data_IF_870496640364
#
_entry.id   IF_870496640364
#
_cell.length_a   1.000
_cell.length_b   1.000
_cell.length_c   1.000
_cell.angle_alpha   90.00
_cell.angle_beta   90.00
_cell.angle_gamma   90.00
#
_symmetry.space_group_name_H-M   'P 1'
#
loop_
_entity.id
_entity.type
_entity.pdbx_description
1 polymer ?
#
# COMPACT_ATOMS: atom_id res chain seq x y z
N UNK A 1 11.69 -3.97 -11.09
CA UNK A 1 10.70 -4.45 -10.42
C UNK A 1 10.02 -3.01 -9.42
N UNK A 2 9.21 -1.99 -9.53
CA UNK A 2 8.96 -1.50 -8.35
C UNK A 2 8.58 -2.23 -6.78
N UNK A 3 9.36 -2.24 -5.90
CA UNK A 3 8.47 -2.35 -4.53
C UNK A 3 7.65 -1.60 -3.87
N UNK A 4 6.67 -1.45 -3.55
CA UNK A 4 5.94 -0.96 -3.13
C UNK A 4 5.41 -0.64 -1.52
N UNK A 5 6.22 0.27 -0.78
CA UNK A 5 6.12 -0.03 0.83
C UNK A 5 4.88 0.46 1.31
N UNK A 6 3.90 -0.42 1.54
CA UNK A 6 2.30 -0.02 2.05
C UNK A 6 2.21 -0.08 3.69
N UNK A 7 2.45 0.87 4.10
CA UNK A 7 2.27 0.59 5.21
C UNK A 7 0.94 0.73 5.89
N UNK A 8 0.32 -0.06 6.34
CA UNK A 8 -1.19 0.07 6.73
C UNK A 8 -1.47 0.28 7.70
N UNK A 9 -0.23 1.05 8.30
CA UNK A 9 -0.30 1.74 9.94
C UNK A 9 -1.03 2.76 9.65
N UNK A 10 -1.74 2.89 8.70
CA UNK A 10 -2.49 4.43 9.21
C UNK A 10 -2.47 5.56 9.78
N UNK A 11 -0.79 4.95 9.98
CA UNK A 11 -0.48 6.13 11.27
C UNK A 11 0.75 6.72 11.35
N UNK A 12 0.80 6.96 10.01
CA UNK A 12 2.08 7.65 10.05
C UNK A 12 1.33 9.38 9.96
N UNK A 13 0.25 9.43 9.67
CA UNK A 13 0.06 10.80 9.95
C UNK A 13 -0.41 11.08 11.42
N UNK A 14 1.04 11.68 11.83
CA UNK A 14 0.95 12.15 13.47
C UNK A 14 0.39 14.13 12.75
N UNK A 15 -0.69 14.14 12.27
CA UNK A 15 -0.89 15.24 11.54
C UNK A 15 -1.64 16.61 12.70
N UNK A 16 -0.85 16.01 13.50
CA UNK A 16 -1.22 17.09 14.64
C UNK A 16 -0.28 18.72 14.48
N UNK A 17 0.98 18.30 13.85
CA UNK A 17 1.96 19.46 13.74
C UNK A 17 1.42 20.06 11.77
N UNK A 18 1.09 21.14 11.99
CA UNK A 18 0.47 22.02 10.38
C UNK A 18 1.65 21.78 9.61
N UNK A 19 1.34 21.19 8.66
CA UNK A 19 2.27 21.31 7.40
C UNK A 19 2.95 19.67 7.11
N UNK A 20 2.91 19.01 8.40
CA UNK A 20 3.31 17.57 8.38
C UNK A 20 3.46 16.65 6.64
N UNK A 21 2.46 17.01 6.13
CA UNK A 21 2.18 16.13 4.73
C UNK A 21 2.57 16.64 3.84
N UNK A 22 2.80 17.97 3.53
CA UNK A 22 3.61 18.79 2.71
C UNK A 22 4.86 19.00 2.64
N UNK A 23 5.73 18.98 4.53
CA UNK A 23 6.58 18.94 4.68
C UNK A 23 7.62 17.56 4.10
N UNK A 24 6.72 16.35 4.09
CA UNK A 24 6.95 15.32 4.54
C UNK A 24 7.19 14.74 2.78
N UNK A 25 6.25 15.67 1.95
CA UNK A 25 6.54 15.51 0.64
C UNK A 25 7.43 16.20 -0.13
N UNK A 26 7.72 17.13 0.46
CA UNK A 26 8.90 18.49 -0.29
C UNK A 26 10.02 17.40 -0.26
N UNK A 27 10.08 16.71 1.73
CA UNK A 27 10.77 16.04 1.29
C UNK A 27 11.72 15.12 0.59
N UNK A 28 10.46 14.15 0.85
CA UNK A 28 11.05 12.83 0.22
C UNK A 28 11.04 13.31 -1.47
N UNK A 29 10.27 13.89 -1.76
CA UNK A 29 10.43 14.32 -3.47
C UNK A 29 12.07 14.86 -3.60
N UNK A 30 12.32 15.75 -2.68
CA UNK A 30 13.83 16.13 -2.80
C UNK A 30 15.12 15.02 -2.97
N UNK A 31 14.82 14.10 -1.77
CA UNK A 31 15.91 13.14 -1.72
C UNK A 31 14.93 12.11 -3.61
N UNK A 32 14.21 12.21 -3.73
CA UNK A 32 13.72 11.23 -4.87
C UNK A 32 14.69 11.90 -5.95
N UNK A 33 14.64 12.64 -6.65
CA UNK A 33 15.05 14.15 -7.48
C UNK A 33 16.79 13.46 -6.82
N UNK A 34 17.16 14.24 -5.98
CA UNK A 34 18.75 14.02 -6.17
C UNK A 34 19.36 11.81 -6.11
N UNK A 35 18.26 10.89 -5.80
CA UNK A 35 18.76 10.09 -6.09
C UNK A 35 18.57 9.52 -7.98
N UNK A 36 17.33 9.81 -8.25
CA UNK A 36 16.52 9.81 -9.66
C UNK A 36 17.62 10.12 -10.64
N UNK A 37 18.11 11.81 -10.59
CA UNK A 37 18.53 12.40 -11.68
C UNK A 37 20.29 11.64 -11.87
N UNK A 38 21.27 11.28 -10.93
CA UNK A 38 22.11 10.94 -11.09
C UNK A 38 22.29 9.01 -11.53
N UNK A 39 20.97 8.91 -11.60
CA UNK A 39 20.97 7.65 -12.58
C UNK A 39 20.68 7.97 -13.60
N UNK A 40 19.52 8.84 -14.12
CA UNK A 40 18.94 8.74 -15.33
C UNK A 40 19.98 9.27 -16.21
N UNK A 41 20.82 10.35 -15.61
CA UNK A 41 22.07 10.55 -15.96
C UNK A 41 22.97 9.59 -17.04
N UNK A 42 22.98 7.99 -16.16
CA UNK A 42 23.96 7.10 -16.79
C UNK A 42 23.20 6.14 -17.22
N UNK A 43 21.85 6.28 -17.54
CA UNK A 43 20.84 4.79 -17.70
C UNK A 43 20.78 5.38 -19.28
N UNK A 44 21.01 4.71 -19.96
CA UNK A 44 20.36 3.98 -21.45
C UNK A 44 19.11 3.66 -21.67
N UNK A 45 18.15 3.95 -22.74
CA UNK A 45 17.28 3.90 -23.00
C UNK A 45 17.23 2.38 -23.62
N UNK A 46 16.21 1.89 -23.15
CA UNK A 46 15.77 0.32 -23.63
C UNK A 46 15.01 0.34 -24.98
N UNK A 47 14.93 -0.65 -25.81
CA UNK A 47 14.34 -0.83 -26.98
C UNK A 47 13.12 -0.96 -26.83
N UNK A 48 12.23 -0.47 -27.09
CA UNK A 48 10.70 -0.66 -26.75
C UNK A 48 10.21 -2.38 -27.15
N UNK A 49 9.83 -2.77 -26.34
CA UNK A 49 8.59 -3.76 -26.75
C UNK A 49 7.30 -3.73 -27.36
N UNK A 50 7.53 -3.82 -28.56
CA UNK A 50 6.03 -3.69 -29.09
C UNK A 50 4.54 -4.36 -28.98
N UNK A 51 5.32 -5.32 -29.10
CA UNK A 51 4.28 -6.39 -28.45
C UNK A 51 3.45 -6.74 -27.39
N UNK A 52 4.28 -5.87 -25.74
CA UNK A 52 4.05 -5.52 -24.87
C UNK A 52 2.89 -4.32 -24.84
N UNK A 53 3.31 -3.48 -25.88
CA UNK A 53 2.61 -2.63 -25.87
C UNK A 53 1.57 -2.56 -26.44
N UNK A 54 1.19 -3.51 -27.75
CA UNK A 54 0.00 -3.80 -28.19
C UNK A 54 -0.39 -4.34 -27.08
N UNK A 55 -0.14 -5.68 -26.19
CA UNK A 55 -0.88 -6.10 -25.10
C UNK A 55 -1.56 -5.42 -24.31
N UNK A 56 -0.83 -4.53 -23.98
CA UNK A 56 -0.81 -3.26 -22.97
C UNK A 56 -2.19 -2.45 -23.53
N UNK A 57 -2.47 -1.97 -24.67
CA UNK A 57 -3.54 -1.15 -25.15
C UNK A 57 -4.49 -2.16 -25.63
N UNK A 58 -4.80 -3.43 -26.03
CA UNK A 58 -5.38 -4.28 -26.03
C UNK A 58 -6.02 -4.47 -24.79
N UNK A 59 -5.44 -5.04 -23.76
CA UNK A 59 -6.15 -4.80 -21.98
C UNK A 59 -6.95 -3.66 -22.16
N UNK A 60 -6.22 -1.90 -22.12
CA UNK A 60 -6.55 -0.87 -21.86
C UNK A 60 -7.88 -0.15 -22.31
N UNK A 61 -7.93 -0.48 -24.04
CA UNK A 61 -9.21 -0.49 -24.42
C UNK A 61 -10.21 -1.55 -24.33
N UNK A 62 -9.93 -3.03 -24.11
CA UNK A 62 -10.85 -3.95 -23.85
C UNK A 62 -12.40 -3.53 -23.81
N UNK A 63 -12.98 -2.52 -22.46
CA UNK A 63 -14.12 -2.11 -22.28
C UNK A 63 -14.94 -1.43 -23.16
N UNK A 64 -14.45 -1.11 -24.07
CA UNK A 64 -15.23 -0.49 -25.18
C UNK A 64 -15.36 -1.26 -25.99
N UNK A 65 -15.03 -2.37 -26.51
CA UNK A 65 -15.40 -3.08 -27.61
C UNK A 65 -15.85 -4.36 -26.93
N UNK A 66 -16.48 -4.68 -25.52
CA UNK A 66 -17.19 -5.41 -24.82
C UNK A 66 -18.30 -5.81 -25.06
N UNK A 67 -18.96 -6.59 -25.02
CA UNK A 67 -21.20 -6.70 -25.31
C UNK A 67 -21.47 -7.33 -23.99
N UNK A 68 -20.76 -7.21 -22.77
CA UNK A 68 -21.16 -7.43 -21.26
C UNK A 68 -22.16 -6.66 -20.91
N UNK A 69 -22.41 -6.77 -19.41
CA UNK A 69 -23.23 -6.17 -19.25
C UNK A 69 -23.01 -5.46 -17.36
N UNK A 70 -21.59 -5.63 -17.38
CA UNK A 70 -21.42 -4.79 -16.25
C UNK A 70 -20.47 -3.98 -16.12
N UNK A 71 -21.52 -2.79 -15.10
CA UNK A 71 -20.91 -1.50 -15.41
C UNK A 71 -19.96 -0.92 -13.88
N UNK A 72 -18.72 -0.34 -14.14
CA UNK A 72 -17.84 0.12 -12.96
C UNK A 72 -18.67 0.37 -11.86
N UNK A 73 -19.96 0.76 -11.97
CA UNK A 73 -20.79 1.27 -10.38
C UNK A 73 -20.99 0.50 -9.84
N UNK A 74 -21.50 -1.11 -10.19
CA UNK A 74 -21.04 -2.15 -9.40
C UNK A 74 -20.33 -2.42 -8.46
N UNK A 75 -18.51 -2.49 -9.04
CA UNK A 75 -17.68 -2.54 -7.78
C UNK A 75 -17.61 -1.25 -7.24
N UNK A 76 -17.93 -0.64 -7.12
CA UNK A 76 -17.98 1.20 -6.54
C UNK A 76 -18.73 1.07 -5.81
N UNK A 77 -20.56 0.49 -5.44
CA UNK A 77 -21.46 0.53 -4.21
C UNK A 77 -21.01 -0.76 -3.92
N UNK A 78 -19.98 -2.17 -4.31
CA UNK A 78 -19.38 -2.94 -3.07
C UNK A 78 -18.09 -2.38 -2.21
N UNK A 79 -17.53 -1.59 -3.00
CA UNK A 79 -15.92 -1.32 -2.26
C UNK A 79 -16.88 0.10 -1.26
N UNK A 80 -17.67 0.68 -1.76
CA UNK A 80 -18.72 1.78 -0.45
C UNK A 80 -19.13 1.16 0.82
N UNK A 81 -19.19 -0.24 1.02
CA UNK A 81 -19.38 -1.12 2.23
C UNK A 81 -18.43 -1.72 3.05
N UNK A 82 -17.21 -1.14 2.46
CA UNK A 82 -16.13 -1.18 3.73
C UNK A 82 -15.54 0.21 4.12
N UNK A 83 -15.57 1.37 3.20
CA UNK A 83 -15.57 2.66 4.01
C UNK A 83 -16.36 3.21 4.32
N UNK A 84 -17.65 2.73 4.82
CA UNK A 84 -18.74 3.05 5.44
C UNK A 84 -18.56 2.37 6.65
N UNK A 85 -18.74 1.40 6.52
CA UNK A 85 -18.55 0.05 7.66
C UNK A 85 -17.37 0.09 8.84
N UNK A 86 -17.74 0.84 10.05
CA UNK A 86 -16.08 0.75 10.86
C UNK A 86 -15.99 -0.74 11.12
N UNK A 87 -16.65 -1.98 11.37
CA UNK A 87 -16.55 -3.06 11.80
C UNK A 87 -15.16 -3.86 10.14
N UNK A 88 -15.76 -3.19 9.35
CA UNK A 88 -14.67 -3.37 7.72
C UNK A 88 -13.37 -2.69 7.76
N UNK A 89 -13.77 -1.52 7.82
CA UNK A 89 -12.78 -0.45 7.60
C UNK A 89 -11.95 0.34 8.67
N UNK A 90 -12.28 0.03 9.85
CA UNK A 90 -11.04 0.44 10.95
C UNK A 90 -11.45 -0.71 12.15
N UNK A 91 -12.38 -0.78 12.92
CA UNK A 91 -12.42 -2.18 13.71
C UNK A 91 -12.29 -3.66 12.79
N UNK A 92 -11.08 -4.11 12.93
CA UNK A 92 -11.66 -5.85 11.83
C UNK A 92 -10.80 -6.68 12.84
N UNK A 93 -11.41 -7.65 12.21
CA UNK A 93 -10.98 -9.18 13.12
C UNK A 93 -10.80 -10.25 11.97
N UNK A 94 -9.83 -11.18 12.09
CA UNK A 94 -9.68 -12.17 10.91
C UNK A 94 -11.12 -12.49 10.27
N UNK A 95 -12.05 -12.45 11.38
CA UNK A 95 -13.44 -13.24 10.52
C UNK A 95 -13.94 -11.86 9.34
N UNK A 96 -13.92 -10.80 9.74
CA UNK A 96 -14.17 -9.93 9.07
C UNK A 96 -13.12 -9.86 8.02
N UNK A 97 -11.98 -9.88 7.62
CA UNK A 97 -11.24 -9.74 6.93
C UNK A 97 -11.32 -10.85 6.10
N UNK A 98 -11.70 -12.10 6.16
CA UNK A 98 -12.07 -13.01 5.20
C UNK A 98 -13.43 -13.33 4.33
N UNK A 99 -14.42 -12.04 4.97
CA UNK A 99 -15.38 -11.72 4.39
C UNK A 99 -15.00 -10.45 3.53
N UNK A 100 -14.10 -9.84 3.40
CA UNK A 100 -13.62 -8.67 2.46
C UNK A 100 -12.84 -9.66 1.38
N UNK A 101 -12.19 -10.60 1.78
CA UNK A 101 -11.55 -11.78 0.57
C UNK A 101 -12.51 -11.93 -0.12
N UNK A 102 -13.61 -12.58 0.02
CA UNK A 102 -14.37 -13.41 -0.47
C UNK A 102 -15.28 -12.59 -1.46
N UNK A 103 -15.52 -11.29 -1.23
CA UNK A 103 -15.81 -10.00 -1.66
C UNK A 103 -15.27 -9.68 -2.90
N UNK A 104 -13.92 -9.65 -2.19
CA UNK A 104 -12.74 -9.34 -3.71
C UNK A 104 -12.28 -10.05 -4.35
N UNK A 105 -12.69 -11.28 -4.21
CA UNK A 105 -12.38 -12.35 -5.22
C UNK A 105 -13.88 -11.81 -6.32
N UNK A 106 -15.23 -11.94 -5.54
CA UNK A 106 -16.27 -11.71 -6.61
C UNK A 106 -15.98 -10.24 -7.42
N UNK A 107 -16.04 -9.23 -6.84
CA UNK A 107 -15.16 -7.85 -7.69
C UNK A 107 -14.04 -8.42 -8.91
N UNK A 108 -13.15 -8.86 -8.74
CA UNK A 108 -11.78 -9.46 -9.29
C UNK A 108 -12.46 -10.18 -10.45
N UNK A 109 -13.62 -10.83 -10.10
CA UNK A 109 -14.44 -11.54 -11.38
C UNK A 109 -15.20 -11.14 -12.16
N UNK A 110 -15.65 -9.84 -11.94
CA UNK A 110 -16.69 -9.00 -12.56
C UNK A 110 -15.66 -7.74 -13.62
N UNK A 111 -14.44 -7.52 -12.55
CA UNK A 111 -13.67 -6.84 -13.74
C UNK A 111 -13.54 -6.90 -15.41
N UNK A 112 -12.82 -8.46 -15.66
CA UNK A 112 -12.71 -8.70 -17.23
C UNK A 112 -14.30 -8.60 -17.96
N UNK A 113 -15.58 -8.35 -16.98
CA UNK A 113 -16.69 -8.17 -18.32
C UNK A 113 -16.93 -6.76 -17.90
N UNK A 114 -16.48 -5.58 -17.48
CA UNK A 114 -16.78 -4.32 -17.36
C UNK A 114 -16.75 -4.07 -18.68
N UNK A 115 -17.97 -3.08 -18.81
CA UNK A 115 -17.97 -2.28 -20.59
C UNK A 115 -17.95 -0.79 -20.22
N UNK A 116 -17.33 -0.21 -21.01
CA UNK A 116 -17.64 1.05 -21.54
C UNK A 116 -17.83 1.85 -22.13
N UNK A 117 -18.64 2.95 -22.55
CA UNK A 117 -19.81 3.28 -23.38
C UNK A 117 -18.74 4.88 -24.20
N UNK A 118 -17.90 5.39 -23.39
CA UNK A 118 -16.93 6.88 -23.94
C UNK A 118 -15.37 6.76 -22.99
N UNK A 119 -14.54 7.47 -23.19
CA UNK A 119 -13.43 7.42 -22.54
C UNK A 119 -13.42 7.59 -20.80
N UNK A 120 -14.61 8.80 -20.57
CA UNK A 120 -14.95 8.82 -19.05
C UNK A 120 -15.08 7.10 -18.40
N UNK A 121 -16.31 6.50 -18.84
CA UNK A 121 -16.44 5.68 -18.49
C UNK A 121 -15.04 4.20 -18.74
N UNK A 122 -14.34 4.11 -19.60
CA UNK A 122 -13.17 3.93 -19.52
C UNK A 122 -12.52 3.67 -18.78
N UNK A 123 -12.17 5.29 -18.06
CA UNK A 123 -11.17 5.65 -17.03
C UNK A 123 -11.73 4.84 -15.49
N UNK A 124 -13.04 5.18 -15.70
CA UNK A 124 -13.66 4.42 -14.62
C UNK A 124 -13.74 2.84 -13.82
N UNK A 125 -13.94 2.26 -15.50
CA UNK A 125 -13.45 1.36 -15.30
C UNK A 125 -11.85 0.35 -14.81
N UNK A 126 -11.42 1.51 -15.16
CA UNK A 126 -9.52 1.17 -15.00
C UNK A 126 -9.23 1.44 -13.34
N UNK A 127 -10.34 2.50 -13.05
CA UNK A 127 -9.89 2.89 -12.14
C UNK A 127 -10.25 2.12 -10.86
N UNK A 128 -11.72 1.08 -10.87
CA UNK A 128 -12.22 0.56 -10.49
C UNK A 128 -10.97 -1.05 -10.20
N UNK A 129 -11.09 -1.46 -11.36
CA UNK A 129 -9.76 -2.36 -10.99
C UNK A 129 -8.78 -2.42 -10.11
N UNK A 130 -8.04 -0.69 -10.39
CA UNK A 130 -6.82 -0.76 -9.90
C UNK A 130 -7.03 -0.43 -7.90
N UNK A 131 -8.71 0.26 -7.62
CA UNK A 131 -9.32 0.03 -6.71
C UNK A 131 -9.33 -1.19 -5.85
N UNK A 132 -9.75 -1.86 -6.68
CA UNK A 132 -10.10 -3.37 -6.01
C UNK A 132 -8.46 -4.11 -5.49
N UNK A 133 -7.31 -3.36 -6.29
CA UNK A 133 -5.53 -3.70 -5.94
C UNK A 133 -5.63 -3.30 -4.85
N UNK A 134 -5.79 -2.16 -4.32
CA UNK A 134 -5.59 -1.29 -3.51
C UNK A 134 -6.28 -1.76 -2.08
N UNK A 135 -7.33 -2.07 -2.32
CA UNK A 135 -8.59 -3.10 -1.25
C UNK A 135 -7.34 -3.70 -0.99
N UNK A 136 -7.18 -5.34 -1.81
CA UNK A 136 -6.74 -6.13 -1.34
C UNK A 136 -5.24 -6.42 -0.33
N UNK A 137 -4.47 -5.06 -1.25
CA UNK A 137 -3.14 -4.70 -0.02
C UNK A 137 -3.30 -4.07 1.01
N UNK A 138 -4.53 -3.34 1.19
CA UNK A 138 -4.65 -2.75 2.56
C UNK A 138 -5.26 -4.19 3.46
N UNK A 139 -6.14 -4.85 2.83
CA UNK A 139 -6.26 -6.09 3.83
C UNK A 139 -5.69 -7.04 3.63
N UNK A 140 -4.50 -7.61 3.00
CA UNK A 140 -3.66 -8.71 3.02
C UNK A 140 -2.51 -7.87 4.36
N UNK A 141 -2.23 -7.17 4.39
CA UNK A 141 -1.15 -5.97 5.06
C UNK A 141 -2.37 -5.99 6.58
N UNK A 142 -3.28 -5.97 6.73
CA UNK A 142 -4.15 -5.55 8.04
C UNK A 142 -3.99 -7.15 8.38
N UNK A 143 -4.55 -7.63 7.93
CA UNK A 143 -4.70 -9.41 8.14
C UNK A 143 -2.99 -9.70 8.61
N UNK A 144 -1.91 -9.42 8.16
CA UNK A 144 -0.83 -9.91 8.66
C UNK A 144 0.10 -9.39 9.71
N UNK A 145 -0.53 -7.80 10.16
CA UNK A 145 -0.30 -7.17 10.84
C UNK A 145 -1.29 -7.09 12.40
N UNK A 146 -1.09 -8.33 13.46
CA UNK A 146 -1.30 -8.81 14.98
C UNK A 146 -1.36 -8.29 15.97
N UNK A 147 -1.72 -6.88 15.76
CA UNK A 147 -1.74 -5.72 17.05
C UNK A 147 -2.56 -4.73 16.15
N UNK A 148 -2.73 -3.78 17.40
CA UNK A 148 -3.38 -2.52 17.45
C UNK A 148 -2.27 -1.02 17.16
N UNK A 149 -2.41 -0.14 16.55
CA UNK A 149 -1.43 0.65 16.71
C UNK A 149 -2.04 1.74 15.43
N UNK A 150 -1.68 3.49 15.97
CA UNK A 150 -2.30 4.41 15.15
C UNK A 150 -2.75 5.06 16.01
N UNK A 151 -2.95 6.59 16.11
CA UNK A 151 -3.89 7.55 16.66
C UNK A 151 -4.53 8.01 15.65
N UNK A 152 -4.52 8.72 14.83
CA UNK A 152 -5.85 9.21 13.63
C UNK A 152 -6.30 8.08 12.91
N UNK A 153 -5.53 7.34 11.94
CA UNK A 153 -5.79 6.62 10.94
C UNK A 153 -5.38 4.96 11.68
N UNK A 154 -6.16 4.66 13.29
CA UNK A 154 -5.50 3.56 13.24
C UNK A 154 -6.00 2.22 13.05
N UNK A 155 -4.91 1.12 12.59
CA UNK A 155 -4.74 0.27 12.75
C UNK A 155 -5.72 -0.58 13.57
N UNK A 156 -7.06 -0.73 13.74
CA UNK A 156 -7.61 -1.37 15.00
C UNK A 156 -7.27 -3.04 14.47
N UNK A 157 -7.47 -4.10 15.47
CA UNK A 157 -7.68 -5.44 15.71
C UNK A 157 -8.38 -5.46 16.78
N UNK A 158 -9.37 -6.30 16.79
CA UNK A 158 -10.24 -6.25 18.30
C UNK A 158 -9.71 -7.60 18.45
N UNK A 159 -9.17 -8.72 17.19
CA UNK A 159 -8.74 -9.75 18.00
C UNK A 159 -7.23 -9.84 17.94
N UNK A 160 -6.18 -8.38 18.32
CA UNK A 160 -5.21 -7.98 18.77
C UNK A 160 -5.18 -6.55 19.13
N UNK A 161 -5.82 -6.14 20.40
CA UNK A 161 -6.15 -4.84 20.89
C UNK A 161 -5.21 -4.32 21.20
N UNK A 162 -4.11 -4.94 21.55
CA UNK A 162 -2.79 -4.36 21.93
C UNK A 162 -1.31 -3.94 20.77
N UNK A 163 -0.89 -2.82 21.17
CA UNK A 163 0.31 -2.53 20.37
C UNK A 163 1.28 -3.45 21.27
N UNK A 164 2.13 -3.87 20.01
CA UNK A 164 2.80 -4.67 20.71
C UNK A 164 4.63 -4.39 19.59
N UNK A 165 5.06 -3.61 20.47
CA UNK A 165 6.87 -3.09 19.81
C UNK A 165 7.24 -4.06 19.45
N UNK A 166 7.59 -5.38 20.18
CA UNK A 166 8.48 -6.52 19.98
C UNK A 166 8.32 -7.16 18.92
N UNK A 167 7.40 -7.13 18.42
CA UNK A 167 6.97 -8.31 17.65
C UNK A 167 6.58 -7.07 15.69
N UNK A 168 6.22 -6.52 16.41
CA UNK A 168 5.39 -5.44 15.25
C UNK A 168 5.91 -3.79 14.81
N UNK A 169 6.97 -3.42 16.03
CA UNK A 169 8.06 -2.41 14.93
C UNK A 169 8.70 -2.76 14.01
N UNK A 170 8.16 -2.74 12.55
CA UNK A 170 8.50 -3.41 11.46
C UNK A 170 7.35 -2.57 10.53
N UNK A 171 8.27 -2.19 9.43
CA UNK A 171 7.72 -1.91 7.90
C UNK A 171 6.98 -3.70 7.07
N UNK A 172 5.12 -3.05 6.44
CA UNK A 172 5.30 -4.60 5.88
C UNK A 172 5.22 -4.05 4.48
N UNK A 173 5.52 -4.87 3.89
CA UNK A 173 6.53 -4.20 2.37
C UNK A 173 5.43 -5.56 1.63
N UNK A 174 4.83 -4.89 0.44
CA UNK A 174 3.87 -5.66 -0.65
C UNK A 174 4.60 -5.52 -1.87
N UNK A 175 5.25 -6.68 -2.88
CA UNK A 175 5.66 -6.82 -4.16
C UNK A 175 4.86 -7.56 -4.68
N UNK A 176 4.81 -7.64 -6.06
CA UNK A 176 4.40 -8.92 -7.26
C UNK A 176 5.50 -9.33 -6.89
N UNK A 177 5.08 -11.03 -6.81
CA UNK A 177 6.34 -12.01 -6.94
C UNK A 177 6.06 -12.26 -8.64
N UNK A 178 6.95 -13.61 -8.70
CA UNK A 178 7.58 -13.61 -9.93
C UNK A 178 6.70 -14.55 -10.63
N UNK A 179 5.59 -15.05 -9.91
CA UNK A 179 4.39 -15.98 -10.25
C UNK A 179 2.95 -15.10 -10.84
N UNK A 180 2.96 -13.54 -10.61
CA UNK A 180 2.67 -12.44 -10.61
C UNK A 180 1.76 -12.15 -9.26
N UNK A 181 1.47 -13.13 -8.21
CA UNK A 181 0.97 -13.39 -7.09
C UNK A 181 1.76 -12.10 -6.12
N UNK A 182 0.68 -11.71 -5.18
CA UNK A 182 1.06 -10.42 -3.75
C UNK A 182 2.01 -11.59 -3.29
N UNK A 183 3.26 -10.83 -3.12
CA UNK A 183 4.15 -11.54 -1.73
C UNK A 183 4.34 -9.93 -0.54
N UNK A 184 4.03 -10.67 1.03
CA UNK A 184 4.13 -9.75 1.67
C UNK A 184 5.04 -10.24 2.84
N UNK A 185 6.31 -9.35 3.04
CA UNK A 185 6.92 -9.43 3.73
C UNK A 185 7.24 -8.44 4.93
N UNK A 186 7.97 -8.82 5.99
CA UNK A 186 8.73 -7.54 7.23
C UNK A 186 9.95 -7.12 6.91
N UNK A 187 10.09 -5.99 7.35
CA UNK A 187 11.43 -5.06 7.56
C UNK A 187 11.34 -4.77 8.78
N UNK A 188 12.05 -5.21 9.57
CA UNK A 188 12.44 -4.43 11.10
C UNK A 188 12.98 -2.62 10.68
N UNK A 189 12.20 -2.09 11.82
CA UNK A 189 12.31 -0.37 11.40
C UNK A 189 13.78 -0.45 12.29
N UNK A 190 14.54 0.38 11.90
CA UNK A 190 16.19 0.24 12.87
C UNK A 190 16.07 1.54 13.40
N UNK A 191 15.62 1.35 14.75
CA UNK A 191 15.21 1.56 15.50
C UNK A 191 16.40 2.53 17.02
N UNK A 192 17.37 1.24 16.16
CA UNK A 192 18.81 1.19 17.46
C UNK A 192 19.33 2.46 17.08
N UNK A 193 19.43 3.17 15.47
CA UNK A 193 19.76 4.28 15.26
C UNK A 193 19.14 5.66 15.70
N UNK A 194 18.35 5.78 15.96
CA UNK A 194 17.27 6.63 16.99
C UNK A 194 17.69 7.19 17.92
N UNK A 195 17.42 8.19 18.58
CA UNK A 195 18.16 8.72 19.82
C UNK A 195 16.41 8.31 20.85
N UNK A 196 15.59 8.58 20.48
CA UNK A 196 14.19 7.80 20.45
C UNK A 196 13.88 6.64 20.39
N UNK A 197 13.36 6.08 21.24
CA UNK A 197 12.77 4.32 21.25
C UNK A 197 11.76 4.50 22.13
N UNK A 198 10.76 3.73 21.17
CA UNK A 198 9.66 3.27 22.08
C UNK A 198 9.55 2.55 23.84
N UNK A 199 9.10 2.68 24.48
CA UNK A 199 9.20 2.19 25.88
C UNK A 199 9.18 0.52 25.53
N UNK A 200 10.07 -0.23 26.20
CA UNK A 200 10.25 -1.57 25.90
C UNK A 200 10.90 -1.84 24.34
N UNK A 201 11.25 -1.32 23.93
CA UNK A 201 12.37 -1.45 22.79
C UNK A 201 13.41 -2.39 22.91
N UNK A 202 13.42 -3.49 22.35
CA UNK A 202 14.70 -4.42 22.70
C UNK A 202 15.64 -4.47 21.33
N UNK A 203 16.87 -3.99 21.82
CA UNK A 203 17.98 -4.25 20.22
C UNK A 203 17.63 -5.38 19.42
N UNK A 204 17.50 -5.66 18.49
CA UNK A 204 17.77 -6.90 17.63
C UNK A 204 18.72 -7.64 17.88
N UNK A 205 18.74 -9.03 17.74
CA UNK A 205 20.05 -9.75 18.00
C UNK A 205 21.03 -9.38 16.69
N UNK A 206 22.20 -8.99 16.77
CA UNK A 206 23.55 -9.15 15.70
C UNK A 206 22.97 -7.39 15.56
N UNK A 207 22.77 -6.71 16.26
CA UNK A 207 22.63 -5.07 15.93
C UNK A 207 23.26 -4.46 17.41
N UNK A 208 23.69 -3.15 17.20
CA UNK A 208 24.21 -2.51 18.68
C UNK A 208 23.58 -1.12 18.55
N UNK A 209 23.80 -0.81 19.91
CA UNK A 209 23.50 0.76 20.15
C UNK A 209 24.28 1.82 18.93
N UNK A 210 23.71 2.26 17.46
CA UNK A 210 24.32 2.84 16.65
C UNK A 210 24.04 4.03 16.66
N UNK A 211 23.72 4.67 17.71
CA UNK A 211 23.01 6.14 17.47
C UNK A 211 24.07 6.88 18.13
N UNK A 212 24.47 7.78 16.91
CA UNK A 212 25.67 8.66 17.10
C UNK A 212 25.23 10.29 16.92
N UNK A 213 25.46 11.10 18.06
CA UNK A 213 24.43 12.38 17.99
C UNK A 213 25.52 13.33 16.82
N UNK A 214 26.38 13.10 17.13
CA UNK A 214 26.98 13.97 16.00
C UNK A 214 26.49 13.63 14.57
N UNK A 215 26.53 12.07 14.06
CA UNK A 215 26.36 11.56 12.86
C UNK A 215 24.82 12.16 12.37
N UNK A 216 24.19 12.00 13.30
CA UNK A 216 22.41 11.90 13.28
C UNK A 216 22.28 13.51 13.38
N UNK A 217 23.02 14.44 13.63
CA UNK A 217 22.39 15.53 13.04
C UNK A 217 23.50 16.32 11.90
N UNK A 218 24.62 15.73 11.88
CA UNK A 218 25.56 15.83 10.63
C UNK A 218 24.65 15.50 9.31
N UNK A 219 23.75 14.91 9.55
CA UNK A 219 23.23 14.34 7.90
C UNK A 219 21.42 14.19 7.96
N UNK A 220 20.97 15.27 8.74
CA UNK A 220 19.65 16.15 8.53
C UNK A 220 19.81 17.72 8.24
#
# INVERSE_FOLDING_TARGET
>A
MGTWKVTTQGNAYFGWTRGDGLGNASTTGMMAGDSIAPYAAKAEWDELDLEQVAALKEKIYAPLHREDTHHFKEIYDMIETYIFDVHKCILKDEAEIRKVYADIEKMKAIVPHLTADDPHSLSKCLEAADTILCLEMIFRSAEMRKETRGIMYPHYRADYPQTDNQNWLKWINIRQGADGEMELFTEDIPMWRYPVRPQGYIIPEGHTDEYDEAEFYANC
#
